data_IF_569932460038
#
_entry.id   IF_569932460038
#
_cell.length_a   1.000
_cell.length_b   1.000
_cell.length_c   1.000
_cell.angle_alpha   90.00
_cell.angle_beta   90.00
_cell.angle_gamma   90.00
#
_symmetry.space_group_name_H-M   'P 1'
#
loop_
_entity.id
_entity.type
_entity.pdbx_description
1 polymer ?
#
# COMPACT_ATOMS: atom_id res chain seq x y z
N UNK A 1 2.18 -6.44 -2.44
CA UNK A 1 3.06 -7.58 -1.74
C UNK A 1 3.53 -8.82 -2.52
N UNK A 2 2.70 -9.90 -3.05
CA UNK A 2 3.39 -11.12 -2.88
C UNK A 2 3.93 -10.98 -4.55
N UNK A 3 3.40 -10.53 -5.16
CA UNK A 3 4.50 -9.77 -6.81
C UNK A 3 6.09 -9.47 -6.48
N UNK A 4 5.89 -8.34 -5.16
CA UNK A 4 7.68 -8.01 -4.77
C UNK A 4 7.91 -9.02 -4.55
N UNK A 5 7.33 -10.03 -3.88
CA UNK A 5 8.39 -11.28 -2.91
C UNK A 5 8.37 -12.01 -4.24
N UNK A 6 8.03 -12.47 -5.36
CA UNK A 6 7.47 -13.09 -6.08
C UNK A 6 9.01 -12.91 -7.46
N UNK A 7 8.92 -11.21 -7.55
CA UNK A 7 10.11 -11.13 -7.85
C UNK A 7 11.82 -10.30 -7.26
N UNK A 8 11.56 -10.71 -6.09
CA UNK A 8 12.51 -10.53 -5.19
C UNK A 8 12.79 -8.72 -5.45
N UNK A 9 13.32 -8.21 -4.15
CA UNK A 9 13.19 -6.52 -4.27
C UNK A 9 14.59 -7.01 -2.75
N UNK A 10 15.80 -6.69 -3.68
CA UNK A 10 17.16 -7.10 -2.38
C UNK A 10 17.13 -5.87 -1.40
N UNK A 11 17.64 -6.35 -0.22
CA UNK A 11 18.05 -5.47 0.79
C UNK A 11 16.71 -4.50 1.63
N UNK A 12 15.13 -4.96 1.21
CA UNK A 12 13.96 -4.91 1.70
C UNK A 12 13.27 -5.74 2.61
N UNK A 13 12.67 -5.72 3.47
CA UNK A 13 12.08 -6.70 4.10
C UNK A 13 10.52 -6.10 4.13
N UNK A 14 9.59 -7.15 3.55
CA UNK A 14 8.12 -7.53 3.38
C UNK A 14 7.25 -7.72 4.20
N UNK A 15 6.61 -6.81 4.45
CA UNK A 15 5.65 -6.76 5.53
C UNK A 15 3.97 -6.94 5.15
N UNK A 16 3.07 -7.31 4.73
CA UNK A 16 2.00 -7.91 4.54
C UNK A 16 0.81 -7.10 5.48
N UNK A 17 0.16 -5.65 5.82
CA UNK A 17 -0.98 -5.47 6.34
C UNK A 17 -2.55 -5.47 5.79
N UNK A 18 -2.94 -6.39 6.20
CA UNK A 18 -4.93 -6.28 6.12
C UNK A 18 -5.69 -6.14 6.84
N UNK A 19 -6.57 -5.57 6.86
CA UNK A 19 -8.01 -5.91 7.78
C UNK A 19 -8.53 -7.19 7.48
N UNK A 20 -8.54 -7.80 6.04
CA UNK A 20 -8.75 -9.06 5.96
C UNK A 20 -7.85 -10.57 5.95
N UNK A 21 -8.33 -11.31 7.27
CA UNK A 21 -7.21 -12.26 7.20
C UNK A 21 -7.38 -13.50 6.33
N UNK A 22 -8.44 -13.81 5.17
CA UNK A 22 -8.31 -14.37 4.08
C UNK A 22 -7.08 -14.16 3.26
N UNK A 23 -6.88 -12.88 3.03
CA UNK A 23 -6.36 -12.46 2.28
C UNK A 23 -4.72 -12.15 2.82
N UNK A 24 -4.43 -12.40 3.92
CA UNK A 24 -2.89 -12.29 4.71
C UNK A 24 -2.81 -14.05 4.82
N UNK A 25 -3.15 -14.78 5.04
CA UNK A 25 -3.33 -16.16 5.03
C UNK A 25 -2.52 -16.24 3.65
N UNK A 26 -3.45 -16.08 2.75
CA UNK A 26 -2.75 -16.50 0.94
C UNK A 26 -1.51 -15.86 0.74
N UNK A 27 -1.38 -14.64 1.69
CA UNK A 27 -0.25 -14.00 1.06
C UNK A 27 1.24 -14.71 1.65
N UNK A 28 2.43 -14.59 0.71
CA UNK A 28 3.58 -15.17 1.00
C UNK A 28 4.22 -14.30 1.85
N UNK A 29 3.91 -12.89 2.59
CA UNK A 29 5.10 -12.31 3.12
C UNK A 29 4.74 -13.51 5.00
N UNK A 30 6.36 -13.13 5.04
CA UNK A 30 7.18 -13.58 6.21
C UNK A 30 5.99 -12.98 7.33
N UNK A 31 6.15 -11.41 7.28
CA UNK A 31 5.71 -10.45 8.41
C UNK A 31 4.46 -10.18 7.83
N UNK A 32 3.30 -10.48 8.92
CA UNK A 32 2.45 -10.17 8.51
C UNK A 32 1.37 -9.18 9.81
N UNK A 33 0.63 -8.30 9.44
CA UNK A 33 -0.19 -7.70 10.61
C UNK A 33 -1.40 -7.56 9.98
N UNK A 34 -2.33 -8.31 11.36
CA UNK A 34 -3.92 -8.10 10.88
C UNK A 34 -4.43 -6.78 11.62
N UNK A 35 -4.93 -6.00 10.99
CA UNK A 35 -5.03 -4.65 11.12
C UNK A 35 -6.86 -4.68 11.58
N UNK A 36 -6.59 -4.08 12.91
CA UNK A 36 -8.03 -4.06 13.71
C UNK A 36 -8.95 -5.14 13.98
N UNK A 37 -8.32 -6.11 14.52
CA UNK A 37 -8.61 -7.55 14.89
C UNK A 37 -9.77 -7.85 15.37
N UNK A 38 -9.70 -6.62 16.79
CA UNK A 38 -11.32 -6.50 17.14
C UNK A 38 -12.30 -5.96 16.43
N UNK A 39 -11.65 -4.72 15.55
CA UNK A 39 -13.00 -3.88 14.69
C UNK A 39 -13.67 -4.71 13.90
N UNK A 40 -12.81 -5.91 12.98
CA UNK A 40 -13.34 -5.91 11.58
C UNK A 40 -13.47 -7.48 11.93
N UNK A 41 -12.76 -8.49 12.99
CA UNK A 41 -13.07 -10.10 13.43
C UNK A 41 -12.18 -10.37 11.82
N UNK A 42 -11.46 -10.27 11.42
CA UNK A 42 -10.96 -10.70 10.14
C UNK A 42 -11.33 -10.80 9.01
N UNK A 43 -12.70 -9.60 8.55
CA UNK A 43 -13.75 -9.63 7.45
C UNK A 43 -13.55 -8.61 6.58
N UNK A 44 -12.66 -8.07 6.59
CA UNK A 44 -12.17 -6.83 5.62
C UNK A 44 -12.83 -5.74 6.10
N UNK A 45 -12.44 -4.56 5.70
CA UNK A 45 -12.72 -2.82 5.74
C UNK A 45 -14.04 -2.62 5.11
N UNK A 46 -14.79 -3.80 4.92
CA UNK A 46 -15.69 -3.44 3.98
C UNK A 46 -15.65 -2.43 2.69
N UNK A 47 -14.71 -2.13 1.81
CA UNK A 47 -14.45 -0.59 1.31
C UNK A 47 -14.82 0.61 1.67
N UNK A 48 -14.75 0.53 3.20
CA UNK A 48 -14.61 1.98 4.18
C UNK A 48 -13.72 2.08 4.63
N UNK A 49 -13.65 3.42 3.79
CA UNK A 49 -11.55 3.52 4.44
C UNK A 49 -11.37 4.27 5.86
N UNK A 50 -12.59 4.77 6.25
CA UNK A 50 -13.07 5.15 8.01
C UNK A 50 -12.71 3.86 8.79
N UNK A 51 -13.40 2.63 8.64
CA UNK A 51 -13.35 1.00 9.28
C UNK A 51 -11.68 0.97 8.86
N UNK A 52 -11.31 1.28 7.60
CA UNK A 52 -9.45 0.45 7.51
C UNK A 52 -8.39 1.94 8.42
N UNK A 53 -9.17 3.42 8.34
CA UNK A 53 -8.19 4.09 9.33
C UNK A 53 -8.37 3.64 10.87
N UNK A 54 -9.88 3.13 11.31
CA UNK A 54 -9.87 2.47 12.65
C UNK A 54 -9.13 1.40 13.36
N UNK A 55 -8.81 0.44 11.79
CA UNK A 55 -8.17 -0.84 12.06
C UNK A 55 -7.18 -1.02 12.24
N UNK A 56 -6.50 0.73 11.17
CA UNK A 56 -5.14 0.61 11.48
C UNK A 56 -4.86 1.42 13.08
N UNK A 57 -5.64 2.12 13.43
CA UNK A 57 -5.46 2.82 14.63
C UNK A 57 -5.15 1.58 15.74
N UNK A 58 -6.37 1.03 15.67
CA UNK A 58 -6.32 -0.51 16.76
C UNK A 58 -4.89 -1.07 16.85
N UNK A 59 -4.27 -1.00 15.62
CA UNK A 59 -2.87 -1.83 15.88
C UNK A 59 -2.02 -1.41 15.85
N UNK A 60 -1.93 -0.22 16.24
CA UNK A 60 -1.09 1.04 16.32
C UNK A 60 0.44 0.34 16.97
N UNK A 61 0.01 -0.28 17.82
CA UNK A 61 1.33 -1.13 18.47
C UNK A 61 1.90 -2.26 17.72
N UNK A 62 1.41 -3.06 17.28
CA UNK A 62 1.62 -4.16 16.00
C UNK A 62 2.42 -3.31 15.33
N UNK A 63 1.89 -2.15 14.43
CA UNK A 63 2.76 -1.23 13.80
C UNK A 63 3.91 -1.22 13.79
N UNK A 64 3.78 -0.20 15.02
CA UNK A 64 5.40 0.66 15.53
C UNK A 64 6.25 -1.06 15.51
N UNK A 65 6.23 -1.88 16.09
CA UNK A 65 6.72 -3.00 16.42
C UNK A 65 7.56 -3.77 15.56
N UNK A 66 6.11 -3.70 14.12
CA UNK A 66 6.88 -3.88 12.89
C UNK A 66 8.37 -3.07 12.00
N UNK A 67 7.74 -1.53 12.93
CA UNK A 67 8.65 -0.60 11.77
C UNK A 67 9.92 -0.03 12.59
N UNK A 68 10.12 -1.18 14.13
CA UNK A 68 11.04 -0.15 14.74
C UNK A 68 12.50 -0.75 13.74
N UNK A 69 13.36 0.59 13.89
CA UNK A 69 14.59 0.55 13.92
C UNK A 69 15.07 0.03 12.13
N UNK A 70 13.94 0.87 11.23
CA UNK A 70 13.53 0.92 10.05
C UNK A 70 14.55 2.40 9.62
N UNK A 71 15.33 2.61 9.37
CA UNK A 71 15.30 4.18 8.22
C UNK A 71 14.59 4.49 7.30
N UNK A 72 14.15 4.10 6.81
CA UNK A 72 13.25 4.32 5.08
C UNK A 72 11.95 3.28 5.40
N UNK A 73 10.86 3.29 5.14
CA UNK A 73 9.65 2.72 4.95
C UNK A 73 9.11 2.79 4.23
N UNK A 74 9.21 2.38 2.96
CA UNK A 74 7.60 1.88 1.63
C UNK A 74 6.63 1.79 2.08
N UNK A 75 5.51 2.56 1.79
CA UNK A 75 3.95 2.26 1.87
C UNK A 75 3.36 2.31 0.86
N UNK A 76 3.21 0.90 0.24
CA UNK A 76 2.53 0.58 -0.92
C UNK A 76 0.80 -0.10 -0.95
N UNK A 77 -0.15 0.76 -1.53
CA UNK A 77 -1.28 0.25 -2.02
C UNK A 77 -2.11 0.65 -3.17
N UNK A 78 -3.14 0.27 -3.24
CA UNK A 78 -4.21 0.54 -4.15
C UNK A 78 -5.11 1.40 -3.23
N UNK A 79 -5.43 2.63 -4.03
CA UNK A 79 -6.21 3.76 -2.86
C UNK A 79 -7.47 3.57 -4.18
N UNK A 80 -8.96 3.55 -3.03
CA UNK A 80 -10.31 3.55 -3.48
C UNK A 80 -10.83 2.44 -2.57
N UNK A 81 -9.90 1.72 -2.14
CA UNK A 81 -10.52 0.68 -0.88
C UNK A 81 -10.78 1.25 0.46
N UNK A 82 -11.22 0.35 1.65
CA UNK A 82 -11.00 0.17 2.79
C UNK A 82 -9.57 0.41 3.23
N UNK A 83 -9.08 -0.44 3.19
CA UNK A 83 -7.90 -0.69 3.77
C UNK A 83 -6.31 0.31 3.89
N UNK A 84 -6.46 -0.04 2.07
CA UNK A 84 -5.12 0.82 1.71
C UNK A 84 -5.74 2.53 1.74
N UNK A 85 -6.86 2.65 1.36
CA UNK A 85 -7.34 4.37 1.43
C UNK A 85 -7.13 4.83 3.35
N UNK A 86 -7.51 4.11 4.28
CA UNK A 86 -7.51 4.77 5.56
C UNK A 86 -6.16 3.88 6.19
N UNK A 87 -5.96 2.99 5.68
CA UNK A 87 -4.74 2.42 6.66
C UNK A 87 -3.27 3.20 6.57
N UNK A 88 -3.02 3.42 5.20
CA UNK A 88 -1.95 3.82 4.12
C UNK A 88 -1.69 4.87 5.21
N UNK A 89 -2.00 6.13 5.59
CA UNK A 89 -1.58 7.46 5.92
C UNK A 89 -2.01 7.15 7.33
N UNK A 90 -2.41 6.13 8.27
CA UNK A 90 -2.49 5.61 9.55
C UNK A 90 -0.36 5.66 9.86
N UNK A 91 -0.30 4.44 9.29
CA UNK A 91 1.21 3.48 8.86
C UNK A 91 1.97 4.43 8.21
N UNK A 92 1.78 5.71 7.37
CA UNK A 92 2.70 6.32 7.04
C UNK A 92 3.22 7.44 8.70
N UNK A 93 1.88 7.67 8.99
CA UNK A 93 2.09 8.76 9.96
C UNK A 93 3.44 8.31 11.08
N UNK A 94 2.83 6.95 11.85
CA UNK A 94 3.71 5.76 12.78
C UNK A 94 5.00 5.70 12.70
N UNK A 95 5.44 5.69 10.89
CA UNK A 95 6.63 5.74 9.96
C UNK A 95 7.55 6.57 10.78
N UNK A 96 6.72 8.19 10.20
CA UNK A 96 7.24 8.93 10.84
C UNK A 96 7.53 9.37 11.90
N UNK A 97 6.76 8.86 12.99
CA UNK A 97 6.81 9.58 14.50
C UNK A 97 7.66 8.66 15.05
N UNK A 98 8.34 7.46 14.40
CA UNK A 98 9.64 6.48 14.63
C UNK A 98 10.60 7.49 14.29
N UNK A 99 10.86 8.35 13.48
CA UNK A 99 11.85 9.03 12.62
C UNK A 99 12.08 8.64 11.63
N UNK A 100 11.55 7.13 10.79
CA UNK A 100 11.94 6.73 9.23
C UNK A 100 11.70 7.67 8.45
N UNK A 101 12.19 7.60 6.92
CA UNK A 101 11.91 8.35 5.57
C UNK A 101 10.80 7.84 5.48
N UNK A 102 9.71 7.82 4.92
CA UNK A 102 8.54 7.65 4.59
C UNK A 102 8.43 7.73 2.63
N UNK A 103 8.66 7.19 2.11
CA UNK A 103 8.02 6.68 0.62
C UNK A 103 7.21 6.71 0.49
N UNK A 104 5.70 6.97 -0.05
CA UNK A 104 4.60 6.12 -0.53
C UNK A 104 4.47 5.94 -2.00
N UNK A 105 4.12 4.78 -2.39
CA UNK A 105 3.77 4.66 -3.52
C UNK A 105 1.92 4.06 -4.10
N UNK A 106 1.13 4.61 -4.58
CA UNK A 106 0.16 4.39 -4.54
C UNK A 106 -0.72 3.90 -5.74
N UNK A 107 -2.03 3.55 -6.16
CA UNK A 107 -2.18 3.39 -7.30
C UNK A 107 -3.85 4.36 -6.95
N UNK A 108 -4.08 4.82 -8.27
CA UNK A 108 -5.75 5.40 -8.41
C UNK A 108 -6.58 4.14 -9.20
N UNK A 109 -7.68 4.40 -8.78
CA UNK A 109 -8.33 3.37 -8.95
C UNK A 109 -8.84 3.41 -10.82
N UNK A 110 -9.08 2.37 -11.62
CA UNK A 110 -9.47 2.30 -12.61
C UNK A 110 -11.01 3.20 -12.91
N UNK A 111 -11.47 3.68 -14.23
CA UNK A 111 -12.51 4.69 -14.28
C UNK A 111 -13.85 3.68 -14.10
N UNK A 112 -13.66 2.70 -14.58
CA UNK A 112 -14.70 1.64 -14.44
C UNK A 112 -14.41 0.76 -13.13
N UNK A 113 -13.93 1.70 -11.86
CA UNK A 113 -14.46 1.05 -10.50
C UNK A 113 -15.57 2.14 -9.60
N UNK A 114 -15.74 3.06 -10.69
CA UNK A 114 -16.46 3.78 -10.40
C UNK A 114 -15.91 5.11 -9.09
N UNK A 115 -17.21 6.31 -9.52
CA UNK A 115 -16.67 7.12 -8.79
C UNK A 115 -16.39 7.61 -7.40
N UNK A 116 -17.74 6.40 -6.59
CA UNK A 116 -17.29 6.55 -5.21
C UNK A 116 -15.42 5.70 -4.79
N UNK A 117 -15.30 5.21 -5.65
CA UNK A 117 -13.75 4.77 -4.99
C UNK A 117 -12.86 5.65 -5.64
N UNK A 118 -12.71 6.18 -6.69
CA UNK A 118 -12.49 7.49 -6.75
C UNK A 118 -12.04 8.82 -6.10
N UNK A 119 -12.93 8.71 -5.59
CA UNK A 119 -13.29 10.31 -4.43
C UNK A 119 -12.11 9.37 -3.40
N UNK A 120 -12.98 8.31 -2.67
CA UNK A 120 -12.04 7.72 -1.67
C UNK A 120 -10.41 7.68 -2.22
N UNK A 121 -10.03 7.64 -3.29
CA UNK A 121 -9.14 7.60 -3.59
C UNK A 121 -7.95 8.94 -3.69
N UNK A 122 -8.77 9.90 -3.84
CA UNK A 122 -8.16 11.40 -3.90
C UNK A 122 -8.34 11.56 -2.40
N UNK A 123 -8.87 11.44 -1.37
CA UNK A 123 -9.11 12.09 -0.06
C UNK A 123 -7.94 11.26 0.74
N UNK A 124 -7.96 9.95 0.50
CA UNK A 124 -6.95 8.82 1.11
C UNK A 124 -5.48 9.60 0.46
N UNK A 125 -5.05 9.88 -1.23
CA UNK A 125 -4.04 10.28 -1.27
C UNK A 125 -3.75 11.93 -0.75
N UNK A 126 -4.35 12.42 -0.43
CA UNK A 126 -4.43 13.99 0.34
C UNK A 126 -3.91 13.94 1.62
N UNK A 127 -4.21 12.99 2.15
CA UNK A 127 -4.01 12.65 3.75
C UNK A 127 -2.86 11.86 3.73
N UNK A 128 -2.79 11.00 3.00
CA UNK A 128 -1.44 10.69 3.08
C UNK A 128 0.28 11.13 2.71
N UNK A 129 -0.02 12.04 1.58
CA UNK A 129 0.66 12.94 1.82
C UNK A 129 1.18 13.96 2.46
N UNK A 130 0.48 14.45 3.61
CA UNK A 130 0.92 14.63 5.10
C UNK A 130 2.22 13.96 5.71
N UNK A 131 1.57 13.09 5.32
CA UNK A 131 2.95 11.66 6.37
C UNK A 131 4.00 10.99 5.54
N UNK A 132 4.03 11.58 4.64
CA UNK A 132 4.92 11.00 3.28
C UNK A 132 6.33 12.04 3.17
N UNK A 133 7.13 11.74 3.04
CA UNK A 133 8.52 12.42 2.75
C UNK A 133 8.68 12.34 1.11
N UNK A 134 8.59 11.91 0.02
CA UNK A 134 7.62 11.62 -1.20
C UNK A 134 6.66 10.71 -1.15
N UNK A 135 5.90 11.09 -2.39
CA UNK A 135 4.85 10.89 -2.79
C UNK A 135 4.20 10.16 -4.24
N UNK A 136 4.48 8.99 -4.64
CA UNK A 136 4.32 8.98 -6.14
C UNK A 136 2.66 7.92 -6.00
N UNK A 137 2.25 8.87 -7.59
CA UNK A 137 0.44 8.19 -7.66
C UNK A 137 0.43 8.00 -8.57
N UNK A 138 0.47 6.53 -8.91
CA UNK A 138 -0.27 5.59 -10.48
C UNK A 138 -1.28 5.75 -10.32
N UNK A 139 -2.03 6.20 -11.44
CA UNK A 139 -2.92 6.30 -12.68
C UNK A 139 -3.29 5.23 -13.28
N UNK A 140 -3.90 3.89 -12.56
CA UNK A 140 -4.21 3.04 -13.16
C UNK A 140 -4.93 3.29 -14.73
N UNK A 141 -5.41 4.33 -15.10
CA UNK A 141 -6.45 4.52 -16.44
C UNK A 141 -5.21 4.88 -17.22
N UNK A 142 -4.35 5.25 -17.03
CA UNK A 142 -3.24 5.11 -17.92
C UNK A 142 -2.23 4.53 -18.17
N UNK A 143 -2.44 2.95 -17.81
CA UNK A 143 -2.21 1.89 -18.21
C UNK A 143 -2.45 1.48 -19.28
N UNK A 144 -3.91 1.81 -19.63
CA UNK A 144 -4.90 1.43 -20.20
C UNK A 144 -4.31 2.11 -21.88
N UNK A 145 -4.03 3.24 -21.81
CA UNK A 145 -3.49 3.98 -23.26
C UNK A 145 -2.00 3.98 -23.30
N UNK A 146 -1.12 3.17 -22.58
CA UNK A 146 -0.04 2.41 -22.56
C UNK A 146 0.09 1.09 -23.36
N UNK A 147 -0.74 -0.05 -23.46
CA UNK A 147 -1.12 -1.07 -23.81
C UNK A 147 -2.34 -0.93 -24.99
N UNK A 148 -2.43 -1.55 -25.66
CA UNK A 148 -3.48 -2.02 -27.03
C UNK A 148 -4.29 -1.85 -26.13
N UNK A 149 -5.79 -1.50 -26.85
CA UNK A 149 -6.89 -1.21 -26.35
C UNK A 149 -7.71 -2.48 -26.02
N UNK A 150 -7.23 -3.80 -26.08
CA UNK A 150 -7.52 -5.45 -26.15
C UNK A 150 -7.18 -6.11 -24.76
N UNK A 151 -6.99 -4.96 -23.48
CA UNK A 151 -6.56 -5.74 -22.40
C UNK A 151 -7.61 -6.05 -21.09
N UNK A 152 -7.44 -7.00 -20.55
CA UNK A 152 -8.78 -7.62 -19.42
C UNK A 152 -8.48 -6.66 -18.44
N UNK A 153 -9.64 -6.13 -17.61
CA UNK A 153 -9.08 -5.75 -16.37
C UNK A 153 -8.03 -6.20 -15.49
N UNK A 154 -8.04 -7.42 -15.70
CA UNK A 154 -7.28 -8.89 -14.46
C UNK A 154 -6.20 -8.31 -14.90
N UNK A 155 -5.59 -8.33 -16.55
CA UNK A 155 -4.17 -7.36 -16.85
C UNK A 155 -3.76 -6.37 -16.74
N UNK A 156 -5.17 -5.70 -16.46
CA UNK A 156 -4.58 -4.02 -16.32
C UNK A 156 -3.94 -4.03 -14.62
N UNK A 157 -4.93 -4.83 -13.77
CA UNK A 157 -4.06 -5.22 -12.84
C UNK A 157 -3.16 -5.96 -12.19
N UNK A 158 -2.90 -6.49 -13.03
CA UNK A 158 -1.53 -7.07 -13.13
C UNK A 158 -0.38 -5.63 -13.45
N UNK A 159 -0.60 -5.39 -14.43
CA UNK A 159 0.07 -4.07 -15.16
C UNK A 159 0.51 -3.42 -13.53
N UNK A 160 -0.70 -2.82 -13.15
CA UNK A 160 -0.60 -1.76 -11.74
C UNK A 160 0.70 -2.12 -10.65
N UNK A 161 0.16 -3.91 -10.57
CA UNK A 161 1.31 -4.55 -9.19
C UNK A 161 2.92 -4.22 -10.46
N UNK A 162 2.74 -4.33 -11.29
CA UNK A 162 4.17 -4.35 -12.22
C UNK A 162 4.89 -3.05 -12.09
N UNK A 163 4.19 -2.06 -12.22
CA UNK A 163 4.51 -0.67 -12.03
C UNK A 163 4.91 -0.22 -10.46
N UNK A 164 4.04 -0.70 -9.59
CA UNK A 164 4.13 -0.38 -8.26
C UNK A 164 5.67 -1.58 -8.13
N UNK A 165 5.63 -2.51 -7.85
CA UNK A 165 7.11 -3.01 -8.49
C UNK A 165 8.13 -2.67 -8.89
N UNK A 166 8.26 -2.00 -9.58
CA UNK A 166 9.22 -1.00 -10.77
C UNK A 166 9.52 0.01 -9.85
N UNK A 167 8.49 0.69 -9.42
CA UNK A 167 8.96 2.12 -9.01
C UNK A 167 9.08 1.69 -7.43
N UNK A 168 9.10 1.06 -6.73
CA UNK A 168 9.58 0.55 -5.42
C UNK A 168 11.12 0.26 -5.17
N UNK A 169 11.14 -0.63 -6.40
CA UNK A 169 12.72 -1.35 -6.49
C UNK A 169 13.55 -0.54 -6.92
N UNK A 170 13.27 0.35 -8.38
CA UNK A 170 13.83 1.62 -8.53
C UNK A 170 14.32 2.51 -7.55
N UNK A 171 13.58 3.18 -6.65
CA UNK A 171 14.21 3.41 -5.42
C UNK A 171 14.94 2.79 -4.97
N UNK A 172 14.57 2.18 -4.31
CA UNK A 172 15.38 1.22 -3.22
C UNK A 172 17.11 0.82 -3.85
N UNK A 173 16.98 0.67 -4.83
CA UNK A 173 17.91 0.34 -5.54
C UNK A 173 18.86 1.42 -5.56
N UNK A 174 18.54 2.39 -5.66
CA UNK A 174 19.34 4.50 -6.26
C UNK A 174 19.95 3.70 -4.33
N UNK A 175 19.00 4.37 -3.28
CA UNK A 175 19.24 4.18 -2.19
C UNK A 175 20.98 3.28 -1.51
N UNK A 176 20.33 1.97 -1.75
CA UNK A 176 21.42 0.88 -1.36
C UNK A 176 22.38 0.97 -2.28
N UNK A 177 22.60 1.44 -3.51
CA UNK A 177 23.65 1.15 -4.34
C UNK A 177 24.20 2.63 -3.70
N UNK A 178 24.15 3.46 -3.10
CA UNK A 178 25.03 4.96 -2.47
C UNK A 178 25.19 4.71 -1.02
N UNK A 179 24.71 3.53 -0.65
CA UNK A 179 25.15 3.58 0.90
C UNK A 179 24.55 4.37 1.85
N UNK A 180 23.38 4.36 1.48
CA UNK A 180 22.49 5.66 2.73
C UNK A 180 21.91 4.50 3.80
#
# INVERSE_FOLDING_TARGET
IDNMILKGIDGVDLIAANTDMQSLEISQAERKINLGRKLTAGKGAGSNPEVGREAAEESADDIKEALKGSDMIFVTCGMGGGTGTGGAPVIARIAKELGSLVVSIVTKPFNLEGKKKMSFATAGIEELEKHSDALIVIPNQKLFTLFDDEITLREGFSKANEVLYNATRGISSIIISKGL
#
